data_IF_265107641781
#
_entry.id   IF_265107641781
#
_cell.length_a   1.000
_cell.length_b   1.000
_cell.length_c   1.000
_cell.angle_alpha   90.00
_cell.angle_beta   90.00
_cell.angle_gamma   90.00
#
_symmetry.space_group_name_H-M   'P 1'
#
loop_
_entity.id
_entity.type
_entity.pdbx_description
1 polymer ?
#
# COMPACT_ATOMS: atom_id res chain seq x y z
N UNK A 1 6.63 -27.50 12.02
CA UNK A 1 6.77 -26.89 10.58
C UNK A 1 7.79 -26.42 10.87
N UNK A 2 9.08 -27.13 9.56
CA UNK A 2 10.28 -26.64 9.06
C UNK A 2 10.62 -25.36 8.47
N UNK A 3 11.76 -24.84 8.73
CA UNK A 3 11.51 -23.62 7.75
C UNK A 3 13.06 -23.75 7.72
N UNK A 4 13.22 -23.28 6.26
CA UNK A 4 14.79 -22.39 5.47
C UNK A 4 14.47 -21.66 4.80
N UNK A 5 16.12 -20.68 5.35
CA UNK A 5 15.92 -19.24 4.67
C UNK A 5 17.05 -18.49 5.17
N UNK A 6 17.24 -17.29 5.48
CA UNK A 6 16.13 -16.76 4.49
C UNK A 6 16.86 -16.35 3.20
N UNK A 7 15.94 -15.88 2.09
CA UNK A 7 16.51 -15.88 0.73
C UNK A 7 15.69 -14.40 0.20
N UNK A 8 15.80 -13.66 -0.42
CA UNK A 8 15.65 -12.94 -1.05
C UNK A 8 16.36 -11.67 -1.82
N UNK A 9 15.37 -11.12 -3.27
CA UNK A 9 15.94 -10.45 -4.33
C UNK A 9 14.83 -8.50 -4.42
N UNK A 10 14.12 -8.94 -3.38
CA UNK A 10 13.21 -7.66 -3.14
C UNK A 10 13.47 -6.77 -2.24
N UNK A 11 14.05 -5.99 -2.64
CA UNK A 11 15.40 -4.89 -1.15
C UNK A 11 14.60 -3.56 -1.69
N UNK A 12 14.53 -2.62 -0.61
CA UNK A 12 14.41 -1.16 -0.69
C UNK A 12 15.53 -0.57 -1.58
N UNK A 13 15.35 0.25 -1.93
CA UNK A 13 16.42 1.28 -2.64
C UNK A 13 16.97 2.02 -1.94
N UNK A 14 18.42 2.44 -1.65
CA UNK A 14 18.24 3.48 -0.81
C UNK A 14 18.96 4.65 -1.47
N UNK A 15 17.72 5.64 -1.43
CA UNK A 15 17.55 7.10 -2.19
C UNK A 15 16.34 7.75 -0.91
N UNK A 16 16.17 8.90 -1.75
CA UNK A 16 15.08 9.70 -1.35
C UNK A 16 14.12 9.94 -1.90
N UNK A 17 13.89 8.86 -2.97
CA UNK A 17 12.88 9.27 -3.97
C UNK A 17 11.57 9.20 -2.91
N UNK A 18 10.47 9.38 -3.71
CA UNK A 18 8.91 9.14 -3.33
C UNK A 18 8.86 7.47 -3.57
N UNK A 19 8.33 7.17 -2.92
CA UNK A 19 7.95 5.25 -2.85
C UNK A 19 6.21 5.05 -2.77
N UNK A 20 5.68 4.81 -4.15
CA UNK A 20 4.28 4.61 -4.35
C UNK A 20 4.49 2.41 -3.90
N UNK A 21 3.78 2.27 -3.41
CA UNK A 21 3.65 0.68 -3.06
C UNK A 21 1.93 0.70 -3.47
N UNK A 22 2.38 -0.79 -4.49
CA UNK A 22 0.68 -0.57 -5.28
C UNK A 22 0.55 -2.93 -4.42
N UNK A 23 -0.26 -3.07 -4.00
CA UNK A 23 -0.77 -4.70 -3.59
C UNK A 23 -1.93 -4.47 -3.27
N UNK A 24 -2.66 -6.31 -3.80
CA UNK A 24 -3.74 -6.90 -3.90
C UNK A 24 -3.44 -8.42 -3.27
N UNK A 25 -4.77 -8.96 -2.68
CA UNK A 25 -4.55 -9.66 -2.14
C UNK A 25 -3.01 -10.87 -1.54
N UNK A 26 -2.45 -11.88 -1.64
CA UNK A 26 -1.08 -12.32 -0.67
C UNK A 26 -0.01 -11.52 -1.24
N UNK A 27 0.08 -10.43 -2.18
CA UNK A 27 1.10 -9.52 -2.32
C UNK A 27 1.38 -8.64 -1.26
N UNK A 28 0.36 -8.71 -0.35
CA UNK A 28 0.32 -7.62 1.14
C UNK A 28 1.86 -8.11 1.75
N UNK A 29 2.22 -9.47 1.61
CA UNK A 29 3.72 -9.58 2.73
C UNK A 29 4.67 -8.97 3.37
N UNK A 30 5.20 -9.09 1.36
CA UNK A 30 6.89 -7.94 1.39
C UNK A 30 6.09 -6.50 1.58
N UNK A 31 5.11 -6.01 0.97
CA UNK A 31 4.92 -4.73 1.18
C UNK A 31 4.57 -4.66 2.53
N UNK A 32 4.21 -4.69 3.35
CA UNK A 32 3.81 -4.25 4.70
C UNK A 32 5.64 -4.86 5.50
N UNK A 33 6.17 -5.72 5.26
CA UNK A 33 7.29 -5.90 5.85
C UNK A 33 8.31 -4.34 5.76
N UNK A 34 8.35 -3.81 3.97
CA UNK A 34 9.10 -2.87 3.47
C UNK A 34 8.43 -1.55 4.28
N UNK A 35 7.06 -1.16 3.81
CA UNK A 35 6.65 -0.04 4.76
C UNK A 35 6.92 0.30 6.37
N UNK A 36 6.80 -1.38 7.15
CA UNK A 36 7.01 -1.27 8.30
C UNK A 36 8.41 -0.67 8.81
N UNK A 37 9.25 -1.56 7.90
CA UNK A 37 11.09 -1.25 7.83
C UNK A 37 11.36 0.16 7.66
N UNK A 38 10.63 0.76 6.83
CA UNK A 38 10.63 2.01 6.60
C UNK A 38 10.06 3.64 7.54
N UNK A 39 8.92 3.16 8.31
CA UNK A 39 8.27 3.64 9.21
C UNK A 39 9.00 3.40 10.51
N UNK A 40 9.16 2.23 10.61
CA UNK A 40 9.09 1.96 12.56
C UNK A 40 10.34 1.47 12.69
N UNK A 41 11.38 1.30 11.72
CA UNK A 41 12.81 0.61 12.05
C UNK A 41 13.60 2.28 11.64
N UNK A 42 13.44 2.17 10.47
CA UNK A 42 14.41 3.38 9.69
C UNK A 42 14.24 5.56 10.12
N UNK A 43 12.85 5.14 10.23
CA UNK A 43 11.91 6.51 10.72
C UNK A 43 11.98 7.17 9.65
N UNK A 44 11.93 7.35 8.63
CA UNK A 44 12.61 7.47 6.97
C UNK A 44 11.35 8.44 6.69
N UNK A 45 12.29 9.92 6.18
CA UNK A 45 11.29 11.04 5.86
C UNK A 45 10.32 11.24 4.61
N UNK A 46 11.05 9.63 3.86
CA UNK A 46 10.29 9.64 2.12
C UNK A 46 8.67 10.17 2.25
N UNK A 47 8.36 10.47 1.38
CA UNK A 47 6.60 10.34 0.70
C UNK A 47 6.72 8.74 0.70
N UNK A 48 5.42 8.50 1.10
CA UNK A 48 5.26 6.81 1.01
C UNK A 48 3.58 7.05 0.92
N UNK A 49 3.36 6.46 -0.36
CA UNK A 49 1.78 5.80 -0.29
C UNK A 49 1.58 4.30 -0.20
N UNK A 50 0.72 3.72 -0.15
CA UNK A 50 0.43 2.85 -0.68
C UNK A 50 -0.98 2.69 -1.18
N UNK A 51 -1.12 1.69 -2.11
CA UNK A 51 -2.39 1.58 -3.09
C UNK A 51 -3.00 -0.43 -2.93
N UNK A 52 -3.94 -0.33 -2.00
CA UNK A 52 -4.30 -1.46 -2.05
C UNK A 52 -5.75 -1.84 -2.63
N UNK A 53 -5.26 -2.71 -3.68
CA UNK A 53 -6.54 -3.15 -4.25
C UNK A 53 -7.14 -4.33 -3.47
N UNK A 54 -8.31 -4.57 -3.07
CA UNK A 54 -9.09 -5.57 -2.61
C UNK A 54 -10.42 -5.90 -3.65
N UNK A 55 -11.23 -7.15 -3.63
CA UNK A 55 -12.35 -7.06 -4.25
C UNK A 55 -13.80 -6.51 -3.73
N UNK A 56 -13.91 -7.02 -2.36
CA UNK A 56 -14.91 -6.29 -1.58
C UNK A 56 -14.29 -5.92 -0.09
N UNK A 57 -14.80 -5.60 0.73
CA UNK A 57 -14.23 -5.38 1.97
C UNK A 57 -13.54 -6.00 3.02
N UNK A 58 -14.30 -7.38 2.44
CA UNK A 58 -13.76 -8.14 3.77
C UNK A 58 -12.21 -9.16 3.03
N UNK A 59 -12.01 -8.67 1.95
CA UNK A 59 -10.78 -9.69 1.24
C UNK A 59 -9.38 -8.34 1.56
N UNK A 60 -10.00 -6.76 2.51
CA UNK A 60 -8.77 -5.76 2.98
C UNK A 60 -8.32 -7.12 3.98
N UNK A 61 -7.02 -7.18 4.23
CA UNK A 61 -6.21 -7.48 5.94
C UNK A 61 -5.24 -6.23 5.75
N UNK A 62 -4.98 -6.20 7.32
CA UNK A 62 -3.85 -5.30 8.16
C UNK A 62 -4.73 -3.87 7.88
N UNK A 63 -6.14 -3.78 7.67
CA UNK A 63 -6.63 -2.29 7.18
C UNK A 63 -6.55 -1.25 8.55
N UNK A 64 -6.82 -1.70 9.65
CA UNK A 64 -6.46 -0.93 10.97
C UNK A 64 -5.55 -0.79 11.38
N UNK A 65 -4.48 -1.36 10.60
CA UNK A 65 -3.12 -1.66 11.01
C UNK A 65 -1.90 -0.87 10.23
N UNK A 66 -2.82 -0.59 8.96
CA UNK A 66 -2.06 0.72 7.74
C UNK A 66 -2.53 2.20 8.18
N UNK A 67 -3.65 2.17 8.31
CA UNK A 67 -5.03 3.03 8.86
C UNK A 67 -4.07 3.33 10.90
N UNK A 68 -3.81 3.38 11.25
CA UNK A 68 -3.05 3.67 12.17
C UNK A 68 -1.81 4.06 11.72
N UNK A 69 -1.06 3.71 10.83
CA UNK A 69 0.31 3.99 10.27
C UNK A 69 0.36 5.34 9.76
N UNK A 70 -0.97 5.43 8.91
CA UNK A 70 -1.11 6.97 8.03
C UNK A 70 -1.54 7.75 9.11
N UNK A 71 -2.23 7.30 10.60
CA UNK A 71 -2.64 8.24 11.66
C UNK A 71 -1.35 8.92 12.07
N UNK A 72 -0.34 7.73 12.35
CA UNK A 72 0.60 8.03 13.21
C UNK A 72 2.20 8.73 12.05
N UNK A 73 1.95 8.56 11.00
CA UNK A 73 3.18 8.96 9.82
C UNK A 73 2.62 10.10 9.03
N UNK A 74 2.88 11.33 9.13
CA UNK A 74 2.38 12.13 8.15
C UNK A 74 2.79 12.30 6.74
N UNK A 75 4.49 11.55 6.55
CA UNK A 75 4.69 10.89 5.13
C UNK A 75 3.92 9.46 4.97
N UNK A 76 3.13 9.18 5.24
CA UNK A 76 2.54 8.40 4.94
C UNK A 76 1.08 7.99 4.52
N UNK A 77 0.81 7.35 3.45
CA UNK A 77 -1.05 7.43 3.11
C UNK A 77 -1.23 6.24 2.49
N UNK A 78 -2.58 5.94 3.05
CA UNK A 78 -3.10 4.89 2.81
C UNK A 78 -4.42 4.96 1.82
N UNK A 79 -4.62 4.41 0.34
CA UNK A 79 -5.64 4.32 -0.41
C UNK A 79 -6.10 2.78 -0.86
N UNK A 80 -7.42 2.79 -1.40
CA UNK A 80 -8.05 1.87 -1.13
C UNK A 80 -8.84 1.83 -1.91
N UNK A 81 -9.00 1.17 -3.24
CA UNK A 81 -10.18 0.27 -4.26
C UNK A 81 -10.54 -0.45 -4.11
N UNK A 82 -11.65 -0.86 -4.15
CA UNK A 82 -12.68 -2.34 -4.47
C UNK A 82 -13.07 -2.37 -5.49
N UNK A 83 -12.86 -3.31 -6.42
CA UNK A 83 -13.07 -3.54 -7.77
C UNK A 83 -14.71 -3.70 -7.68
N UNK A 84 -15.37 -4.60 -6.86
CA UNK A 84 -16.77 -4.94 -6.90
C UNK A 84 -17.36 -4.83 -5.20
N UNK A 85 -17.12 -3.99 -4.36
CA UNK A 85 -17.84 -3.65 -3.49
C UNK A 85 -19.31 -4.01 -3.37
N UNK A 86 -19.07 -5.07 -2.04
CA UNK A 86 -20.78 -5.58 -1.57
C UNK A 86 -21.43 -4.86 -1.13
N UNK A 87 -22.72 -4.32 -0.97
CA UNK A 87 -24.15 -3.40 -0.41
C UNK A 87 -23.46 -3.40 0.55
N UNK A 88 -23.18 -4.45 1.92
CA UNK A 88 -22.62 -4.66 3.37
C UNK A 88 -21.99 -3.70 3.47
N UNK A 89 -20.63 -3.46 2.63
CA UNK A 89 -19.34 -2.87 2.57
C UNK A 89 -19.63 -1.39 2.82
N UNK A 90 -20.77 -1.12 2.37
CA UNK A 90 -21.10 0.99 2.79
C UNK A 90 -20.07 1.43 2.48
N UNK A 91 -19.24 1.38 0.99
CA UNK A 91 -17.76 1.42 -0.08
C UNK A 91 -18.34 2.59 -0.36
N UNK A 92 -18.14 4.18 0.38
CA UNK A 92 -18.41 5.13 -0.61
C UNK A 92 -16.53 5.71 -1.21
N UNK A 93 -15.56 5.14 -1.30
CA UNK A 93 -13.93 4.96 -1.86
C UNK A 93 -14.45 4.80 -3.10
N UNK A 94 -12.66 4.52 -4.12
CA UNK A 94 -12.48 4.23 -5.26
C UNK A 94 -13.14 3.07 -5.39
N UNK A 95 -13.34 3.14 -6.74
CA UNK A 95 -14.35 1.59 -7.13
C UNK A 95 -13.53 1.34 -8.48
N UNK A 96 -12.83 0.12 -8.73
CA UNK A 96 -12.29 -0.32 -10.12
C UNK A 96 -11.32 -0.66 -9.70
N UNK A 97 -9.82 -1.66 -10.69
CA UNK A 97 -8.51 -1.77 -10.12
C UNK A 97 -7.92 -0.65 -10.30
N UNK A 98 -6.69 -1.34 -8.93
CA UNK A 98 -6.23 -0.71 -7.89
C UNK A 98 -4.96 0.65 -8.94
N UNK A 99 -4.73 0.17 -9.59
CA UNK A 99 -3.78 0.76 -11.18
C UNK A 99 -4.59 1.89 -11.81
N UNK A 100 -6.35 1.53 -12.00
CA UNK A 100 -6.67 2.98 -12.82
C UNK A 100 -6.93 4.03 -11.79
N UNK A 101 -7.51 3.61 -10.36
CA UNK A 101 -7.19 4.16 -9.41
C UNK A 101 -6.17 4.81 -8.80
N UNK A 102 -4.88 4.41 -8.96
CA UNK A 102 -3.86 4.40 -8.91
C UNK A 102 -3.20 6.20 -9.87
N UNK A 103 -3.62 5.79 -11.33
CA UNK A 103 -3.51 7.10 -12.70
C UNK A 103 -3.97 7.97 -12.45
N UNK A 104 -5.95 7.26 -12.24
CA UNK A 104 -6.78 8.85 -11.64
C UNK A 104 -6.55 9.98 -11.19
N UNK A 105 -6.08 9.21 -9.72
CA UNK A 105 -6.26 10.12 -8.70
C UNK A 105 -4.44 10.55 -8.32
N UNK A 106 -3.60 10.03 -8.42
CA UNK A 106 -2.46 10.34 -8.42
C UNK A 106 -1.42 10.36 -9.58
N UNK A 107 -1.02 9.52 -10.29
CA UNK A 107 -0.18 9.49 -11.16
C UNK A 107 -0.24 10.59 -12.45
N UNK A 108 -1.52 10.60 -12.69
CA UNK A 108 -1.98 11.34 -13.87
C UNK A 108 -1.39 12.72 -14.15
N UNK A 109 -1.27 13.46 -13.14
CA UNK A 109 -0.59 14.93 -12.41
C UNK A 109 1.03 15.02 -11.64
N UNK A 110 1.33 13.76 -11.59
CA UNK A 110 2.30 13.70 -10.95
C UNK A 110 3.71 14.26 -11.93
N UNK A 111 4.60 14.89 -11.39
CA UNK A 111 5.71 15.52 -11.96
C UNK A 111 6.74 14.55 -12.47
N UNK A 112 6.62 13.62 -12.07
CA UNK A 112 7.31 12.72 -12.97
C UNK A 112 6.63 11.06 -13.31
N UNK A 113 5.67 11.27 -13.90
CA UNK A 113 4.90 9.73 -14.33
C UNK A 113 5.23 8.77 -14.72
N UNK A 114 6.81 8.90 -14.77
CA UNK A 114 7.29 7.47 -15.24
C UNK A 114 7.71 6.82 -14.90
#
# INVERSE_FOLDING_TARGET
VTISGPYGEFFIKDTENEMIYIGGGAGMAPLRSHIFELLKTLNSGRKISYWYGGRSKRELFYLEEFEALAEKFPNFTLHIALSEPQPEDNWNGPVGFIHNVLYDYYLKDHPAPE
#
